data_IF_679291255332
#
_entry.id   IF_679291255332
#
_cell.length_a   1.000
_cell.length_b   1.000
_cell.length_c   1.000
_cell.angle_alpha   90.00
_cell.angle_beta   90.00
_cell.angle_gamma   90.00
#
_symmetry.space_group_name_H-M   'P 1'
#
loop_
_entity.id
_entity.type
_entity.pdbx_description
1 polymer ?
#
# COMPACT_ATOMS: atom_id res chain seq x y z
N UNK A 1 -7.75 29.15 15.88
CA UNK A 1 -7.92 28.40 15.72
C UNK A 1 -8.33 27.02 16.63
N UNK A 2 -7.26 27.44 17.30
CA UNK A 2 -7.47 26.00 18.66
C UNK A 2 -8.76 26.53 19.23
N UNK A 3 -9.23 27.83 19.86
CA UNK A 3 -10.89 27.75 20.11
C UNK A 3 -11.85 27.22 19.62
N UNK A 4 -11.77 27.55 17.96
CA UNK A 4 -12.69 26.82 17.41
C UNK A 4 -12.59 25.53 17.18
N UNK A 5 -11.44 24.53 17.45
CA UNK A 5 -11.35 23.75 17.21
C UNK A 5 -11.50 22.89 18.77
N UNK A 6 -11.23 23.26 19.83
CA UNK A 6 -12.07 23.03 21.04
C UNK A 6 -13.28 22.64 21.00
N UNK A 7 -13.88 23.85 20.98
CA UNK A 7 -15.71 24.03 20.77
C UNK A 7 -16.23 23.26 20.04
N UNK A 8 -15.59 22.66 18.78
CA UNK A 8 -15.86 21.47 17.79
C UNK A 8 -16.18 19.89 18.52
N UNK A 9 -14.61 20.06 18.84
CA UNK A 9 -13.98 19.02 19.79
C UNK A 9 -15.02 18.43 21.05
N UNK A 10 -15.33 19.46 21.93
CA UNK A 10 -16.31 19.17 22.69
C UNK A 10 -17.77 19.34 22.39
N UNK A 11 -17.99 19.62 21.59
CA UNK A 11 -19.52 19.67 21.39
C UNK A 11 -20.18 18.23 19.95
N UNK A 12 -18.96 18.28 19.38
CA UNK A 12 -19.34 17.30 18.37
C UNK A 12 -18.78 15.34 18.37
N UNK A 13 -17.58 15.80 19.04
CA UNK A 13 -16.93 14.82 20.11
C UNK A 13 -16.54 14.16 20.99
N UNK A 14 -17.26 13.48 21.39
CA UNK A 14 -17.03 13.00 23.38
C UNK A 14 -15.78 12.43 23.59
N UNK A 15 -14.98 12.59 22.21
CA UNK A 15 -13.75 11.89 22.58
C UNK A 15 -13.89 10.49 22.14
N UNK A 16 -12.23 9.35 22.08
CA UNK A 16 -12.30 8.28 21.44
C UNK A 16 -12.74 7.50 22.91
N UNK A 17 -13.82 6.06 22.53
CA UNK A 17 -13.90 5.31 23.56
C UNK A 17 -12.93 4.89 24.62
N UNK A 18 -13.21 4.44 25.85
CA UNK A 18 -12.19 4.40 26.80
C UNK A 18 -11.81 3.14 26.53
N UNK A 19 -12.28 1.76 26.19
CA UNK A 19 -11.97 0.71 24.87
C UNK A 19 -10.88 1.02 24.33
N UNK A 20 -10.94 1.51 23.42
CA UNK A 20 -9.85 2.04 22.23
C UNK A 20 -8.44 3.01 22.96
N UNK A 21 -8.99 3.86 23.94
CA UNK A 21 -7.47 3.98 24.30
C UNK A 21 -6.70 3.14 25.14
N UNK A 22 -7.35 2.07 25.17
CA UNK A 22 -6.62 1.07 26.35
C UNK A 22 -5.86 0.55 25.51
N UNK A 23 -6.79 0.30 24.23
CA UNK A 23 -5.82 -0.50 23.44
C UNK A 23 -5.08 -0.24 22.63
N UNK A 24 -5.29 1.04 22.24
CA UNK A 24 -3.83 2.03 22.11
C UNK A 24 -2.46 1.68 22.87
N UNK A 25 -3.06 2.15 24.05
CA UNK A 25 -1.94 2.41 25.04
C UNK A 25 -0.72 0.89 25.61
N UNK A 26 -2.07 -0.15 24.81
CA UNK A 26 -1.16 -0.95 24.98
C UNK A 26 0.04 -2.12 23.87
N UNK A 27 0.05 -1.02 22.69
CA UNK A 27 0.82 -0.62 21.48
C UNK A 27 2.21 -0.45 21.69
N UNK A 28 2.25 0.22 23.59
CA UNK A 28 3.16 1.10 24.01
C UNK A 28 4.40 0.08 24.91
N UNK A 29 3.37 -1.25 25.23
CA UNK A 29 4.26 -2.16 26.24
C UNK A 29 5.19 -2.76 25.22
N UNK A 30 5.80 -3.55 25.42
CA UNK A 30 7.05 -4.67 25.05
C UNK A 30 6.42 -5.43 24.36
N UNK A 31 5.44 -6.15 24.65
CA UNK A 31 4.57 -7.36 23.77
C UNK A 31 3.99 -6.25 22.43
N UNK A 32 2.91 -5.49 22.95
CA UNK A 32 3.30 -4.33 21.66
C UNK A 32 3.55 -3.98 20.65
N UNK A 33 4.61 -3.79 20.79
CA UNK A 33 6.03 -3.33 20.21
C UNK A 33 6.40 -4.91 19.21
N UNK A 34 6.91 -5.44 20.22
CA UNK A 34 7.09 -6.84 19.61
C UNK A 34 6.01 -7.40 18.42
N UNK A 35 4.35 -7.19 18.47
CA UNK A 35 3.82 -7.66 17.86
C UNK A 35 4.07 -6.61 16.64
N UNK A 36 3.39 -5.28 16.83
CA UNK A 36 3.41 -4.22 15.49
C UNK A 36 4.99 -5.08 14.60
N UNK A 37 6.02 -4.77 15.46
CA UNK A 37 7.47 -4.89 14.58
C UNK A 37 7.76 -5.93 14.02
N UNK A 38 6.63 -7.05 14.07
CA UNK A 38 6.50 -8.35 13.19
C UNK A 38 5.52 -8.32 12.12
N UNK A 39 4.17 -7.58 12.33
CA UNK A 39 3.39 -7.35 11.08
C UNK A 39 4.18 -6.40 10.18
N UNK A 40 4.65 -4.87 10.88
CA UNK A 40 5.79 -4.51 9.46
C UNK A 40 6.43 -5.02 8.84
N UNK A 41 6.74 -6.04 9.52
CA UNK A 41 8.35 -6.62 8.86
C UNK A 41 7.46 -8.04 7.62
N UNK A 42 6.37 -8.41 8.20
CA UNK A 42 5.51 -8.96 7.50
C UNK A 42 5.27 -8.68 5.91
N UNK A 43 5.10 -7.21 6.11
CA UNK A 43 4.24 -6.58 4.96
C UNK A 43 5.59 -5.80 3.95
N UNK A 44 6.93 -5.65 4.95
CA UNK A 44 7.88 -4.72 4.13
C UNK A 44 8.70 -6.58 3.72
N UNK A 45 8.92 -7.56 3.67
CA UNK A 45 8.87 -8.86 3.48
C UNK A 45 7.97 -8.77 1.84
N UNK A 46 6.87 -8.94 1.91
CA UNK A 46 6.01 -8.82 0.85
C UNK A 46 6.51 -7.68 -0.40
N UNK A 47 6.59 -6.73 0.40
CA UNK A 47 6.81 -5.73 -0.52
C UNK A 47 8.35 -5.70 -1.30
N UNK A 48 9.18 -6.08 -0.60
CA UNK A 48 10.39 -6.58 -1.65
C UNK A 48 10.41 -7.56 -2.22
N UNK A 49 9.57 -8.98 -2.22
CA UNK A 49 9.30 -9.96 -2.98
C UNK A 49 8.85 -9.37 -4.38
N UNK A 50 7.46 -8.32 -4.21
CA UNK A 50 6.58 -7.43 -5.39
C UNK A 50 7.71 -6.99 -6.03
N UNK A 51 8.73 -6.08 -5.30
CA UNK A 51 10.20 -5.16 -5.93
C UNK A 51 10.77 -6.13 -6.92
N UNK A 52 11.16 -7.20 -6.38
CA UNK A 52 12.19 -7.90 -6.93
C UNK A 52 11.33 -8.54 -8.22
N UNK A 53 10.06 -9.05 -7.93
CA UNK A 53 9.52 -9.93 -8.68
C UNK A 53 8.85 -8.63 -10.10
N UNK A 54 8.45 -7.89 -9.54
CA UNK A 54 8.61 -6.58 -10.78
C UNK A 54 9.72 -5.98 -11.68
N UNK A 55 10.89 -5.99 -10.95
CA UNK A 55 11.92 -5.22 -11.24
C UNK A 55 12.65 -6.24 -12.42
N UNK A 56 12.57 -7.52 -12.17
CA UNK A 56 12.71 -8.87 -13.13
C UNK A 56 12.32 -8.92 -14.08
N UNK A 57 10.95 -8.21 -14.44
CA UNK A 57 10.39 -7.74 -15.52
C UNK A 57 11.02 -6.72 -16.29
N UNK A 58 11.90 -5.91 -16.10
CA UNK A 58 12.17 -5.21 -16.75
C UNK A 58 11.54 -3.47 -16.39
N UNK A 59 10.64 -3.52 -15.07
CA UNK A 59 9.60 -2.79 -14.71
C UNK A 59 10.51 -1.81 -14.20
N UNK A 60 10.49 -0.38 -14.17
CA UNK A 60 10.32 0.31 -12.80
C UNK A 60 10.09 0.38 -11.69
N UNK A 61 10.85 0.48 -10.57
CA UNK A 61 9.83 0.20 -9.14
C UNK A 61 10.54 1.15 -8.54
N UNK A 62 9.41 2.47 -7.49
CA UNK A 62 9.99 2.84 -6.77
C UNK A 62 9.36 2.50 -5.29
N UNK A 63 9.78 3.20 -4.27
CA UNK A 63 8.92 2.44 -2.87
C UNK A 63 9.21 1.12 -2.68
N UNK A 64 8.48 0.76 -1.94
CA UNK A 64 8.54 -0.39 -1.01
C UNK A 64 9.74 -0.62 -0.14
N UNK A 65 10.49 0.40 0.50
CA UNK A 65 11.57 0.10 1.47
C UNK A 65 10.87 1.20 2.80
N UNK A 66 10.32 1.97 2.76
CA UNK A 66 9.98 2.54 3.98
C UNK A 66 8.56 2.37 4.76
N UNK A 67 7.46 2.08 3.71
CA UNK A 67 6.35 1.69 3.44
C UNK A 67 5.92 0.65 2.21
N UNK A 68 4.55 -0.17 2.74
CA UNK A 68 4.59 -1.23 2.07
C UNK A 68 3.36 -0.96 0.77
N UNK A 69 4.14 0.06 -0.08
CA UNK A 69 3.65 0.38 -1.28
C UNK A 69 4.94 0.83 -2.50
N UNK A 70 4.45 0.23 -3.53
CA UNK A 70 5.29 0.68 -5.03
C UNK A 70 4.36 1.02 -5.82
N UNK A 71 5.32 2.04 -6.35
CA UNK A 71 4.82 2.74 -7.54
C UNK A 71 5.67 2.11 -8.71
N UNK A 72 4.87 1.46 -9.44
CA UNK A 72 5.53 0.97 -10.79
C UNK A 72 5.13 1.84 -12.27
N UNK A 73 6.39 2.37 -12.57
CA UNK A 73 5.84 3.38 -14.22
C UNK A 73 5.44 1.98 -15.09
N UNK A 74 4.26 2.72 -15.86
CA UNK A 74 3.73 2.15 -16.85
C UNK A 74 4.78 1.70 -17.88
N UNK A 75 4.75 0.71 -18.86
CA UNK A 75 5.83 -0.02 -19.90
C UNK A 75 5.13 1.35 -21.12
N UNK A 76 6.45 1.66 -22.30
CA UNK A 76 6.03 2.31 -23.48
C UNK A 76 4.84 3.69 -23.57
N UNK A 77 4.86 3.80 -22.18
CA UNK A 77 3.95 5.26 -21.75
C UNK A 77 3.03 4.94 -22.22
N UNK A 78 1.96 3.77 -21.48
CA UNK A 78 1.26 3.76 -21.27
C UNK A 78 0.16 4.62 -20.40
N UNK A 79 -1.08 4.90 -20.49
CA UNK A 79 -1.78 5.65 -19.34
C UNK A 79 -1.97 4.65 -18.29
N UNK A 80 -2.00 5.12 -17.19
CA UNK A 80 -2.42 4.88 -15.93
C UNK A 80 -3.42 3.70 -16.05
N UNK A 81 -4.41 4.22 -16.38
CA UNK A 81 -5.80 3.25 -16.92
C UNK A 81 -5.96 2.37 -17.90
N UNK A 82 -5.35 2.30 -18.95
CA UNK A 82 -5.10 1.43 -19.52
C UNK A 82 -4.28 0.45 -19.26
N UNK A 83 -3.30 0.49 -18.18
CA UNK A 83 -2.66 -0.09 -17.60
C UNK A 83 -3.02 -0.93 -16.49
N UNK A 84 -3.89 -0.37 -15.96
CA UNK A 84 -4.87 -0.90 -14.99
C UNK A 84 -5.61 -1.94 -15.21
N UNK A 85 -6.33 -1.69 -16.64
CA UNK A 85 -7.14 -2.49 -17.56
C UNK A 85 -6.83 -4.28 -17.91
N UNK A 86 -5.06 -3.72 -18.42
CA UNK A 86 -4.34 -4.84 -18.74
C UNK A 86 -3.59 -5.65 -17.55
N UNK A 87 -3.53 -5.32 -16.61
CA UNK A 87 -3.08 -5.76 -15.20
C UNK A 87 -4.37 -6.83 -14.74
N UNK A 88 -5.60 -6.49 -14.81
CA UNK A 88 -6.96 -6.92 -14.29
C UNK A 88 -7.56 -7.55 -15.17
N UNK A 89 -6.99 -7.43 -16.48
CA UNK A 89 -7.51 -8.79 -17.45
C UNK A 89 -6.51 -9.81 -18.12
N UNK A 90 -5.84 -9.77 -17.81
CA UNK A 90 -4.43 -10.16 -18.74
C UNK A 90 -3.84 -11.10 -17.06
N UNK A 91 -3.86 -10.30 -16.58
CA UNK A 91 -2.96 -11.05 -14.85
C UNK A 91 -3.81 -11.47 -13.99
N UNK A 92 -5.13 -10.85 -13.80
CA UNK A 92 -6.06 -10.68 -12.29
C UNK A 92 -5.52 -10.10 -11.52
N UNK A 93 -4.73 -9.25 -11.77
CA UNK A 93 -4.41 -8.24 -10.55
C UNK A 93 -4.78 -6.76 -10.82
N UNK A 94 -5.28 -6.60 -9.08
CA UNK A 94 -5.81 -5.10 -9.15
C UNK A 94 -4.77 -4.10 -8.72
N UNK A 95 -4.32 -3.02 -9.33
CA UNK A 95 -3.66 -2.00 -8.52
C UNK A 95 -4.41 -0.50 -8.77
N UNK A 96 -4.27 0.66 -8.21
CA UNK A 96 -4.44 1.91 -8.53
C UNK A 96 -4.04 2.70 -9.25
N UNK A 97 -4.39 3.04 -10.21
CA UNK A 97 -4.12 4.07 -11.79
C UNK A 97 -3.45 5.07 -10.40
N UNK A 98 -2.24 5.34 -10.96
CA UNK A 98 -1.39 6.55 -10.34
C UNK A 98 -2.18 8.00 -10.32
N UNK A 99 -2.98 8.38 -11.60
CA UNK A 99 -3.83 9.34 -12.00
C UNK A 99 -4.94 9.73 -10.59
N UNK A 100 -5.34 8.65 -10.23
CA UNK A 100 -5.90 8.99 -8.95
C UNK A 100 -5.59 9.74 -7.62
N UNK A 101 -4.29 9.75 -7.94
CA UNK A 101 -3.11 10.56 -6.16
C UNK A 101 -3.17 12.29 -7.16
N UNK A 102 -3.61 11.97 -8.65
CA UNK A 102 -3.33 13.40 -9.13
C UNK A 102 -2.26 13.69 -10.31
N UNK A 103 -2.11 14.53 -10.90
CA UNK A 103 -1.95 14.74 -12.52
C UNK A 103 -0.43 13.92 -12.35
N UNK A 104 0.74 14.34 -12.32
CA UNK A 104 2.01 14.24 -11.36
C UNK A 104 2.02 12.14 -11.64
N UNK A 105 0.78 11.04 -10.92
CA UNK A 105 0.24 9.81 -11.03
C UNK A 105 0.06 9.52 -12.36
N UNK A 106 -0.16 9.88 -13.47
CA UNK A 106 0.14 9.81 -14.82
C UNK A 106 1.36 9.18 -15.35
N UNK A 107 0.78 7.81 -16.18
CA UNK A 107 2.05 6.42 -16.34
C UNK A 107 2.36 6.10 -15.22
N UNK A 108 1.69 6.13 -14.01
CA UNK A 108 2.31 5.07 -12.98
C UNK A 108 0.90 4.34 -12.04
N UNK A 109 0.84 3.12 -11.78
CA UNK A 109 0.29 2.54 -11.25
C UNK A 109 0.53 2.16 -9.84
N UNK A 110 0.10 1.87 -8.57
CA UNK A 110 0.42 1.85 -7.56
C UNK A 110 -0.48 0.57 -6.76
N UNK A 111 1.25 -0.24 -6.35
CA UNK A 111 0.50 -1.65 -6.07
C UNK A 111 0.82 -1.98 -4.35
N UNK A 112 -0.06 -2.30 -3.53
CA UNK A 112 0.19 -2.30 -2.40
C UNK A 112 0.25 -4.11 -1.60
N UNK A 113 1.25 -3.90 -0.62
CA UNK A 113 1.86 -5.21 0.00
C UNK A 113 1.48 -5.71 1.27
N UNK A 114 -0.20 -5.07 1.60
CA UNK A 114 -0.84 -5.37 2.98
C UNK A 114 -1.29 -6.50 3.08
N UNK A 115 -1.37 -7.66 1.43
CA UNK A 115 -2.13 -8.79 1.65
C UNK A 115 -1.27 -10.03 2.25
N UNK A 116 -2.18 -11.30 1.97
CA UNK A 116 -1.07 -12.22 2.29
C UNK A 116 0.05 -12.67 1.32
N UNK A 117 0.90 -12.85 1.78
CA UNK A 117 2.23 -13.27 1.35
C UNK A 117 1.84 -14.49 -0.11
N UNK A 118 1.24 -15.23 -0.14
CA UNK A 118 1.20 -16.46 -1.07
C UNK A 118 0.32 -15.47 -2.32
N UNK A 119 -0.62 -14.28 -1.75
CA UNK A 119 -1.18 -13.86 -3.04
C UNK A 119 -0.07 -12.89 -3.38
N UNK A 120 0.81 -12.19 -3.11
CA UNK A 120 1.87 -11.40 -3.33
C UNK A 120 2.57 -12.10 -4.37
N UNK A 121 2.87 -13.63 -3.66
CA UNK A 121 3.77 -14.03 -4.92
C UNK A 121 3.06 -14.83 -5.79
N UNK A 122 1.54 -15.01 -6.20
CA UNK A 122 0.94 -15.63 -7.06
C UNK A 122 1.08 -14.29 -8.84
N UNK A 123 0.51 -12.93 -7.36
CA UNK A 123 0.69 -11.97 -8.73
C UNK A 123 1.66 -11.57 -9.31
N UNK A 124 2.64 -11.62 -8.27
CA UNK A 124 4.05 -11.64 -9.49
C UNK A 124 4.55 -12.64 -10.85
N UNK A 125 4.00 -14.11 -9.87
CA UNK A 125 3.65 -15.08 -10.78
C UNK A 125 2.67 -14.59 -12.61
N UNK A 126 1.95 -14.04 -11.88
CA UNK A 126 0.78 -14.15 -12.77
C UNK A 126 1.19 -12.29 -14.20
N UNK A 127 2.07 -11.44 -13.22
CA UNK A 127 2.14 -10.34 -14.12
C UNK A 127 3.50 -10.80 -14.95
N UNK A 128 4.73 -11.76 -14.41
CA UNK A 128 5.99 -12.39 -14.63
C UNK A 128 5.57 -12.83 -16.61
N UNK A 129 3.99 -13.76 -15.81
CA UNK A 129 3.67 -14.37 -17.30
C UNK A 129 3.27 -13.73 -18.58
N UNK A 130 2.41 -12.66 -18.17
CA UNK A 130 2.11 -11.40 -19.02
C UNK A 130 2.88 -10.80 -20.04
N UNK A 131 3.88 -10.20 -19.45
CA UNK A 131 4.91 -9.19 -19.50
C UNK A 131 5.82 -10.12 -20.55
#
# INVERSE_FOLDING_TARGET
LNRLWNRRQSTKFNGTSYITQRAAEAIYTPEGKKQIQATIQYYMDNARIMKEGLESTGLKVYGGVNAPYLWVKTPNGTSSWKFFDQLLYEANVVGTPGIGFGPSGEGYIRLTAFGERHDCIEAMRRIKQWI
#
